data_IF_546652912824
#
_entry.id   IF_546652912824
#
_cell.length_a   1.000
_cell.length_b   1.000
_cell.length_c   1.000
_cell.angle_alpha   90.00
_cell.angle_beta   90.00
_cell.angle_gamma   90.00
#
_symmetry.space_group_name_H-M   'P 1'
#
loop_
_entity.id
_entity.type
_entity.pdbx_description
1 polymer ?
#
# COMPACT_ATOMS: atom_id res chain seq x y z
N UNK A 1 17.57 -4.58 57.05
CA UNK A 1 16.27 -4.94 56.86
C UNK A 1 15.98 -6.08 55.36
N UNK A 2 16.62 -7.33 55.34
CA UNK A 2 16.47 -7.34 53.86
C UNK A 2 14.36 -8.35 53.76
N UNK A 3 13.74 -7.19 52.97
CA UNK A 3 12.29 -7.99 52.17
C UNK A 3 12.57 -9.50 52.04
N UNK A 4 11.81 -10.31 52.83
CA UNK A 4 12.32 -12.05 51.93
C UNK A 4 10.99 -11.52 51.17
N UNK A 5 11.52 -11.78 49.60
CA UNK A 5 10.82 -11.54 48.81
C UNK A 5 9.54 -12.85 48.52
N UNK A 6 9.02 -12.98 48.60
CA UNK A 6 7.60 -14.02 48.43
C UNK A 6 7.79 -15.25 47.51
N UNK A 7 8.33 -16.28 47.60
CA UNK A 7 7.96 -17.60 46.13
C UNK A 7 7.19 -18.04 45.86
N UNK A 8 6.53 -17.30 44.85
CA UNK A 8 5.32 -17.76 43.88
C UNK A 8 5.29 -19.27 44.21
N UNK A 9 4.62 -20.51 44.85
CA UNK A 9 4.32 -21.42 45.07
C UNK A 9 3.61 -22.03 45.05
N UNK A 10 2.95 -23.30 44.23
CA UNK A 10 1.60 -24.16 44.05
C UNK A 10 1.08 -24.06 45.14
N UNK A 11 1.66 -24.34 46.18
CA UNK A 11 0.61 -23.75 47.86
C UNK A 11 0.02 -22.51 48.03
N UNK A 12 0.70 -21.48 47.46
CA UNK A 12 0.23 -20.42 47.76
C UNK A 12 -0.56 -19.92 46.44
N UNK A 13 -0.90 -20.62 45.62
CA UNK A 13 -1.54 -20.85 44.41
C UNK A 13 -3.23 -21.23 44.98
N UNK A 14 -2.71 -22.42 45.43
CA UNK A 14 -3.61 -22.88 45.79
C UNK A 14 -4.76 -22.66 47.04
N UNK A 15 -4.04 -21.77 47.66
CA UNK A 15 -4.78 -20.53 48.73
C UNK A 15 -5.81 -19.99 48.39
N UNK A 16 -5.65 -19.16 46.95
CA UNK A 16 -6.37 -18.42 46.19
C UNK A 16 -6.89 -19.04 45.59
N UNK A 17 -7.54 -20.26 45.69
CA UNK A 17 -8.65 -20.39 44.89
C UNK A 17 -8.41 -20.66 43.35
N UNK A 18 -7.19 -21.21 42.87
CA UNK A 18 -6.61 -21.09 41.33
C UNK A 18 -7.06 -22.96 41.44
N UNK A 19 -7.78 -22.93 40.60
CA UNK A 19 -7.67 -24.31 40.22
C UNK A 19 -6.39 -24.84 39.41
N UNK A 20 -6.00 -26.21 39.72
CA UNK A 20 -4.87 -26.62 39.07
C UNK A 20 -4.74 -26.63 37.45
N UNK A 21 -6.35 -26.60 36.89
CA UNK A 21 -6.23 -26.94 35.68
C UNK A 21 -5.92 -25.29 34.93
N UNK A 22 -6.04 -23.93 35.64
CA UNK A 22 -5.78 -23.21 35.32
C UNK A 22 -4.55 -22.80 34.79
N UNK A 23 -3.72 -23.32 35.98
CA UNK A 23 -2.30 -22.40 35.42
C UNK A 23 -1.31 -23.29 33.91
N UNK A 24 -1.76 -24.52 33.98
CA UNK A 24 -1.51 -24.78 32.73
C UNK A 24 -2.01 -24.58 31.35
N UNK A 25 -3.02 -23.85 31.57
CA UNK A 25 -4.26 -23.77 30.73
C UNK A 25 -3.31 -21.86 30.00
N UNK A 26 -3.21 -21.07 31.40
CA UNK A 26 -2.34 -20.31 31.27
C UNK A 26 -1.64 -20.06 30.20
N UNK A 27 -0.34 -20.96 30.80
CA UNK A 27 0.82 -20.98 30.46
C UNK A 27 0.94 -21.58 28.91
N UNK A 28 0.10 -22.80 28.69
CA UNK A 28 -0.76 -22.99 26.97
C UNK A 28 -0.84 -21.41 26.00
N UNK A 29 -1.76 -20.93 26.66
CA UNK A 29 -2.49 -19.70 25.99
C UNK A 29 -1.46 -18.58 25.88
N UNK A 30 -0.46 -18.59 26.89
CA UNK A 30 0.54 -17.46 26.79
C UNK A 30 1.97 -18.13 25.63
N UNK A 31 2.07 -19.57 25.50
CA UNK A 31 2.98 -19.99 24.39
C UNK A 31 2.41 -19.90 22.74
N UNK A 32 0.94 -20.38 23.18
CA UNK A 32 0.65 -19.87 21.57
C UNK A 32 0.00 -18.36 21.20
N UNK A 33 -0.31 -17.93 22.37
CA UNK A 33 -0.52 -16.20 21.90
C UNK A 33 1.48 -15.80 21.76
N UNK A 34 2.27 -16.02 22.24
CA UNK A 34 3.61 -15.53 21.93
C UNK A 34 4.00 -15.95 20.81
N UNK A 35 3.83 -17.47 20.37
CA UNK A 35 4.11 -18.30 18.94
C UNK A 35 3.29 -17.84 17.68
N UNK A 36 2.11 -17.00 18.26
CA UNK A 36 1.11 -16.77 17.19
C UNK A 36 1.54 -15.22 17.05
N UNK A 37 1.78 -14.54 17.95
CA UNK A 37 2.81 -12.87 17.90
C UNK A 37 4.14 -12.92 16.82
N UNK A 38 4.85 -13.86 17.07
CA UNK A 38 6.01 -14.12 16.59
C UNK A 38 5.88 -14.62 14.87
N UNK A 39 4.86 -14.89 14.82
CA UNK A 39 4.70 -15.91 13.35
C UNK A 39 3.62 -14.51 12.58
N UNK A 40 2.76 -14.17 13.12
CA UNK A 40 2.17 -12.82 12.42
C UNK A 40 1.88 -11.55 12.89
N UNK A 41 2.99 -11.34 13.61
CA UNK A 41 2.92 -9.54 14.11
C UNK A 41 4.14 -9.26 13.08
N UNK A 42 5.27 -10.18 13.13
CA UNK A 42 6.15 -9.37 11.70
C UNK A 42 5.42 -9.07 10.58
N UNK A 43 4.72 -10.36 9.87
CA UNK A 43 4.06 -10.11 8.32
C UNK A 43 3.34 -9.19 8.42
N UNK A 44 2.41 -8.56 9.71
CA UNK A 44 0.98 -7.79 9.52
C UNK A 44 2.20 -6.37 9.44
N UNK A 45 3.19 -6.09 10.15
CA UNK A 45 4.32 -5.17 10.11
C UNK A 45 4.61 -4.52 8.36
N UNK A 46 5.44 -5.46 8.29
CA UNK A 46 6.02 -5.99 7.19
C UNK A 46 4.45 -5.03 5.71
N UNK A 47 3.62 -5.89 6.05
CA UNK A 47 2.51 -5.86 4.75
C UNK A 47 2.19 -4.20 4.90
N UNK A 48 2.32 -3.85 5.89
CA UNK A 48 1.55 -2.22 6.12
C UNK A 48 2.66 -1.46 5.16
N UNK A 49 4.31 -1.65 5.68
CA UNK A 49 5.44 -1.06 5.19
C UNK A 49 5.21 -1.63 4.07
N UNK A 50 5.18 -2.90 3.39
CA UNK A 50 5.41 -2.99 1.86
C UNK A 50 4.32 -2.24 1.08
N UNK A 51 2.94 -2.07 1.62
CA UNK A 51 1.71 -1.11 0.67
C UNK A 51 1.36 0.28 1.35
N UNK A 52 2.71 1.38 1.70
CA UNK A 52 2.25 2.00 2.36
C UNK A 52 0.78 2.92 1.33
N UNK A 53 -0.25 3.42 2.31
CA UNK A 53 -0.83 4.46 1.82
C UNK A 53 -0.52 5.93 1.03
N UNK A 54 0.53 6.46 2.00
CA UNK A 54 1.63 7.48 1.16
C UNK A 54 3.08 7.49 1.39
N UNK A 55 3.69 8.71 1.10
CA UNK A 55 4.88 8.50 1.18
C UNK A 55 5.58 9.86 0.24
N UNK A 56 7.27 10.07 0.66
CA UNK A 56 7.57 10.90 -0.06
C UNK A 56 8.48 10.40 -0.75
N UNK A 57 8.64 10.80 -2.41
CA UNK A 57 9.01 10.54 -3.36
C UNK A 57 11.06 10.42 -3.37
N UNK A 58 11.52 9.87 -3.33
CA UNK A 58 12.94 9.84 -3.20
C UNK A 58 13.78 10.33 -4.74
N UNK A 59 13.31 9.06 -5.38
CA UNK A 59 14.45 8.92 -6.45
C UNK A 59 13.01 8.24 -8.26
N UNK A 60 13.15 9.01 -9.20
CA UNK A 60 12.45 8.65 -10.30
C UNK A 60 13.88 7.67 -11.04
N UNK A 61 13.08 6.65 -11.25
CA UNK A 61 13.70 5.24 -12.17
C UNK A 61 13.06 5.47 -13.35
N UNK A 62 12.13 5.50 -13.60
CA UNK A 62 11.82 5.45 -15.46
C UNK A 62 10.56 6.47 -15.28
N UNK A 63 9.87 6.38 -16.12
CA UNK A 63 8.59 7.60 -16.54
C UNK A 63 7.55 7.26 -15.74
N UNK A 64 7.66 5.89 -15.50
CA UNK A 64 6.55 5.34 -14.97
C UNK A 64 6.52 4.87 -13.19
N UNK A 65 7.80 5.10 -12.74
CA UNK A 65 8.69 4.33 -11.46
C UNK A 65 9.31 5.44 -10.83
N UNK A 66 9.02 5.20 -9.76
CA UNK A 66 9.67 5.90 -8.69
C UNK A 66 10.02 5.10 -7.71
N UNK A 67 10.89 5.80 -6.41
CA UNK A 67 10.87 4.98 -4.94
C UNK A 67 10.88 5.86 -4.01
N UNK A 68 10.47 5.84 -3.00
CA UNK A 68 9.45 6.23 -1.67
C UNK A 68 11.25 6.07 -0.82
N UNK A 69 11.22 7.53 0.18
CA UNK A 69 11.91 7.48 1.57
C UNK A 69 12.04 6.30 2.08
N UNK A 70 11.11 5.38 2.04
CA UNK A 70 10.59 3.99 3.06
C UNK A 70 11.65 2.68 2.10
N UNK A 71 11.91 2.96 0.74
CA UNK A 71 12.35 2.22 -0.27
C UNK A 71 11.50 1.46 -0.51
N UNK A 72 10.10 1.65 -0.61
CA UNK A 72 9.22 0.85 -1.78
C UNK A 72 9.31 1.27 -3.17
N UNK A 73 9.48 0.64 -4.41
CA UNK A 73 9.22 0.94 -5.53
C UNK A 73 7.79 1.32 -6.18
N UNK A 74 7.47 1.98 -6.25
CA UNK A 74 6.05 2.51 -7.11
C UNK A 74 5.96 2.19 -8.59
N UNK A 75 5.01 1.46 -9.03
CA UNK A 75 5.07 1.38 -10.90
C UNK A 75 3.74 2.61 -10.81
N UNK A 76 3.27 3.52 -11.80
CA UNK A 76 2.00 3.70 -11.66
C UNK A 76 1.43 2.61 -12.44
N UNK A 77 0.05 2.68 -12.07
CA UNK A 77 -0.57 1.55 -12.58
C UNK A 77 -1.34 2.08 -14.07
N UNK A 78 -1.28 0.88 -14.83
CA UNK A 78 -2.58 2.16 -16.06
C UNK A 78 -2.06 2.49 -17.37
N UNK A 79 -0.63 2.29 -16.88
CA UNK A 79 0.13 3.51 -17.78
C UNK A 79 1.30 3.18 -18.26
N UNK A 80 1.78 2.90 -19.36
CA UNK A 80 3.54 2.60 -19.57
C UNK A 80 4.09 3.74 -20.51
N UNK A 81 5.09 4.54 -19.68
CA UNK A 81 5.91 5.40 -20.18
C UNK A 81 7.39 4.84 -21.04
N UNK A 82 7.19 5.58 -22.09
CA UNK A 82 8.21 5.11 -22.58
C UNK A 82 9.65 4.78 -22.18
N UNK A 83 10.05 3.42 -22.36
CA UNK A 83 11.49 3.07 -21.30
C UNK A 83 12.46 3.40 -21.86
N UNK A 84 13.51 2.80 -21.24
CA UNK A 84 15.11 3.68 -21.02
C UNK A 84 15.54 3.18 -22.76
N UNK A 85 16.06 4.35 -23.83
CA UNK A 85 16.78 4.00 -24.95
C UNK A 85 15.44 4.45 -26.08
N UNK A 86 14.31 4.36 -25.74
CA UNK A 86 12.82 4.61 -26.70
C UNK A 86 13.10 6.50 -26.90
N UNK A 87 12.37 6.75 -27.34
CA UNK A 87 12.24 8.18 -27.84
C UNK A 87 10.92 9.03 -26.53
N UNK A 88 11.52 10.14 -26.36
CA UNK A 88 10.93 10.45 -25.04
C UNK A 88 11.23 10.10 -23.60
N UNK A 89 12.04 9.20 -23.12
CA UNK A 89 12.34 8.65 -22.42
C UNK A 89 12.54 9.45 -21.30
N UNK A 90 13.64 10.44 -21.66
CA UNK A 90 13.97 11.50 -21.02
C UNK A 90 12.95 12.75 -20.54
N UNK A 91 12.24 13.13 -21.41
CA UNK A 91 11.25 13.64 -21.00
C UNK A 91 10.15 13.31 -20.05
N UNK A 92 9.61 12.18 -20.14
CA UNK A 92 8.91 11.19 -19.10
C UNK A 92 9.22 11.06 -18.09
N UNK A 93 10.92 10.58 -17.93
CA UNK A 93 11.31 10.89 -16.34
C UNK A 93 11.53 12.52 -15.92
N UNK A 94 11.79 13.41 -16.53
CA UNK A 94 11.61 14.81 -16.30
C UNK A 94 9.77 15.24 -15.50
N UNK A 95 8.93 15.09 -16.28
CA UNK A 95 7.67 15.18 -16.36
C UNK A 95 7.36 14.58 -14.76
N UNK A 96 7.53 13.28 -14.87
CA UNK A 96 7.25 12.54 -13.73
C UNK A 96 7.86 13.44 -12.12
N UNK A 97 9.15 13.82 -12.54
CA UNK A 97 9.82 14.24 -11.30
C UNK A 97 9.79 15.41 -11.40
N UNK A 98 8.91 16.13 -12.26
CA UNK A 98 8.65 17.75 -11.75
C UNK A 98 7.11 17.46 -11.12
N UNK A 99 6.03 16.42 -11.41
CA UNK A 99 5.12 15.73 -10.73
C UNK A 99 5.60 15.61 -8.90
N UNK A 100 6.15 14.53 -8.95
CA UNK A 100 5.94 13.85 -7.82
C UNK A 100 7.57 13.86 -6.52
N UNK A 101 8.22 14.40 -7.45
CA UNK A 101 10.17 14.39 -6.66
C UNK A 101 9.80 15.27 -5.29
N UNK A 102 10.31 14.89 -4.27
CA UNK A 102 10.71 15.42 -2.90
C UNK A 102 8.74 15.74 -2.87
N UNK A 103 8.06 15.53 -2.99
CA UNK A 103 7.23 15.74 -2.83
C UNK A 103 5.68 14.42 -1.79
N UNK A 104 5.05 14.83 -1.25
CA UNK A 104 4.03 13.55 -0.84
C UNK A 104 3.24 12.98 -1.57
N UNK A 105 3.39 11.60 -1.90
CA UNK A 105 2.00 11.18 -2.76
C UNK A 105 1.39 10.54 -2.38
N UNK A 106 -0.32 10.19 -2.60
CA UNK A 106 -1.09 9.18 -1.86
C UNK A 106 -1.42 8.19 -2.88
N UNK A 107 -1.34 6.83 -2.95
CA UNK A 107 -0.88 5.35 -2.87
C UNK A 107 -2.38 4.95 -2.95
N UNK A 108 -3.35 4.80 -4.19
CA UNK A 108 -4.75 3.91 -3.98
C UNK A 108 -4.45 2.66 -4.65
N UNK A 109 -4.58 1.94 -4.15
CA UNK A 109 -4.12 0.34 -4.60
C UNK A 109 -5.64 -0.39 -5.58
N UNK A 110 -4.77 -0.96 -6.45
CA UNK A 110 -6.35 -1.70 -7.75
C UNK A 110 -5.94 -3.40 -6.97
N UNK A 111 -6.72 -4.06 -7.62
CA UNK A 111 -6.82 -5.43 -7.52
C UNK A 111 -5.40 -6.06 -7.82
N UNK A 112 -4.54 -5.36 -8.54
CA UNK A 112 -3.40 -5.70 -8.58
C UNK A 112 -2.43 -4.83 -7.59
N UNK A 113 -1.49 -5.65 -7.23
CA UNK A 113 -1.00 -4.63 -6.03
C UNK A 113 0.50 -4.58 -5.66
N UNK A 114 1.06 -5.73 -6.64
CA UNK A 114 2.47 -5.53 -6.76
C UNK A 114 2.80 -6.91 -8.26
N UNK A 115 3.92 -6.73 -8.47
CA UNK A 115 4.49 -7.36 -9.85
C UNK A 115 5.57 -7.71 -9.64
N UNK A 116 6.39 -8.61 -10.48
CA UNK A 116 7.67 -9.83 -10.50
C UNK A 116 8.35 -9.34 -10.12
N UNK A 117 8.85 -7.88 -10.35
CA UNK A 117 9.94 -7.06 -9.85
C UNK A 117 9.88 -6.24 -8.64
N UNK A 118 8.76 -7.18 -7.78
CA UNK A 118 8.53 -6.27 -6.44
C UNK A 118 8.32 -4.92 -6.32
N UNK A 119 7.56 -4.31 -7.22
CA UNK A 119 7.33 -3.07 -7.16
C UNK A 119 5.82 -2.89 -6.44
N UNK A 120 5.59 -1.78 -6.15
CA UNK A 120 4.03 -2.06 -5.91
C UNK A 120 3.04 -1.56 -6.89
N UNK A 121 1.92 -1.73 -7.41
CA UNK A 121 1.00 -1.31 -8.42
C UNK A 121 0.09 0.05 -8.26
N UNK A 122 -0.09 1.32 -8.24
CA UNK A 122 -0.74 1.99 -7.52
C UNK A 122 -1.48 3.30 -8.39
N UNK A 123 -2.64 3.74 -8.29
CA UNK A 123 -2.62 4.98 -8.77
C UNK A 123 -2.56 5.75 -7.78
N UNK A 124 -1.41 7.28 -8.49
CA UNK A 124 -0.41 8.08 -7.68
C UNK A 124 -1.15 9.27 -7.49
N UNK A 125 -1.87 10.23 -6.34
CA UNK A 125 -2.52 10.93 -6.26
C UNK A 125 -1.63 12.27 -5.52
N UNK A 126 -1.56 13.55 -5.93
CA UNK A 126 -0.51 14.48 -5.79
C UNK A 126 -1.78 15.73 -5.48
N UNK A 127 -1.08 16.81 -4.45
CA UNK A 127 -2.20 17.80 -4.37
C UNK A 127 -3.10 17.51 -3.55
N UNK A 128 -3.28 16.51 -2.67
CA UNK A 128 -4.72 16.59 -1.84
C UNK A 128 -4.99 17.41 -0.97
N UNK A 129 -6.33 17.90 -0.39
CA UNK A 129 -6.05 19.56 0.18
C UNK A 129 -6.09 18.20 1.73
N UNK A 130 -6.67 17.32 1.61
CA UNK A 130 -6.62 16.39 2.85
C UNK A 130 -6.03 14.93 2.59
N UNK A 131 -6.39 14.06 3.25
CA UNK A 131 -6.20 12.35 3.40
C UNK A 131 -7.02 11.77 2.90
N UNK A 132 -6.84 11.23 1.52
CA UNK A 132 -8.07 11.12 0.45
C UNK A 132 -8.36 9.48 1.09
N UNK A 133 -9.87 9.35 0.97
CA UNK A 133 -10.44 8.07 1.19
C UNK A 133 -10.61 7.21 -0.48
N UNK A 134 -9.66 6.12 -0.02
CA UNK A 134 -9.62 5.38 -1.29
C UNK A 134 -10.77 4.20 -1.25
N UNK A 135 -11.59 4.00 -2.47
CA UNK A 135 -12.01 2.96 -2.55
C UNK A 135 -11.25 1.56 -2.49
N UNK A 136 -12.15 -0.04 -1.68
CA UNK A 136 -11.25 -0.87 -1.56
C UNK A 136 -10.03 -1.55 -2.77
N UNK A 137 -9.26 -1.98 -2.74
CA UNK A 137 -8.39 -2.88 -3.79
C UNK A 137 -9.07 -4.02 -4.70
N UNK A 138 -10.42 -4.23 -4.01
CA UNK A 138 -10.90 -4.83 -4.82
C UNK A 138 -11.88 -4.88 -5.54
N UNK A 139 -12.09 -3.33 -5.03
CA UNK A 139 -13.51 -2.66 -6.24
C UNK A 139 -14.11 -3.06 -7.33
N UNK A 140 -13.37 -3.28 -8.44
CA UNK A 140 -13.18 -3.46 -9.78
C UNK A 140 -13.30 -5.17 -9.13
N UNK A 141 -13.97 -5.79 -8.63
CA UNK A 141 -13.98 -7.23 -8.80
C UNK A 141 -15.24 -7.65 -8.53
N UNK A 142 -15.56 -6.69 -7.33
CA UNK A 142 -16.96 -6.34 -6.82
C UNK A 142 -18.10 -5.55 -7.34
N UNK A 143 -17.46 -4.38 -8.71
CA UNK A 143 -18.11 -4.23 -9.96
C UNK A 143 -18.27 -4.83 -11.10
N UNK A 144 -18.10 -5.91 -10.91
CA UNK A 144 -17.67 -6.88 -12.27
C UNK A 144 -16.98 -6.33 -13.15
N UNK A 145 -15.87 -6.12 -13.03
CA UNK A 145 -14.53 -5.67 -13.49
C UNK A 145 -15.09 -4.49 -14.89
N UNK A 146 -15.88 -3.82 -14.04
CA UNK A 146 -16.65 -2.55 -14.98
C UNK A 146 -15.75 -1.33 -14.45
N UNK A 147 -15.51 -0.12 -14.89
CA UNK A 147 -15.65 0.95 -14.31
C UNK A 147 -17.08 1.69 -14.37
N UNK A 148 -17.28 2.28 -12.79
CA UNK A 148 -18.46 3.49 -12.60
C UNK A 148 -18.77 4.75 -12.84
N UNK A 149 -19.45 4.75 -13.47
CA UNK A 149 -19.71 6.58 -14.19
C UNK A 149 -18.77 7.28 -12.90
N UNK A 150 -18.84 6.98 -11.64
CA UNK A 150 -18.70 7.56 -10.27
C UNK A 150 -17.05 7.96 -10.40
N UNK A 151 -16.30 7.02 -10.98
CA UNK A 151 -14.87 6.75 -10.78
C UNK A 151 -14.16 7.59 -11.99
N UNK A 152 -14.73 8.59 -12.05
CA UNK A 152 -14.07 9.76 -13.65
C UNK A 152 -13.99 10.91 -12.33
N UNK A 153 -14.34 10.80 -11.07
CA UNK A 153 -14.22 11.86 -9.92
C UNK A 153 -12.78 11.56 -9.16
N UNK A 154 -12.45 12.68 -8.56
CA UNK A 154 -11.67 12.17 -7.71
C UNK A 154 -11.67 12.30 -6.42
N UNK A 155 -10.64 10.87 -5.87
CA UNK A 155 -11.37 10.34 -4.31
C UNK A 155 -11.64 11.55 -3.38
N UNK A 156 -12.73 11.68 -2.05
CA UNK A 156 -13.06 12.57 -1.12
C UNK A 156 -11.73 12.76 -0.39
N UNK A 157 -11.50 14.00 0.03
CA UNK A 157 -9.94 14.78 0.43
C UNK A 157 -9.22 14.77 -1.08
N UNK A 158 -9.43 14.54 -1.88
CA UNK A 158 -8.19 14.78 -2.81
C UNK A 158 -8.84 15.51 -4.34
N UNK A 159 -10.38 16.40 -3.98
CA UNK A 159 -11.24 16.89 -5.34
C UNK A 159 -10.35 17.56 -6.00
N UNK A 160 -9.29 18.78 -5.43
CA UNK A 160 -8.81 19.64 -6.45
C UNK A 160 -7.71 19.01 -6.67
N UNK A 161 -7.23 17.69 -6.51
CA UNK A 161 -5.82 16.83 -6.23
C UNK A 161 -5.71 16.60 -7.78
N UNK A 162 -4.56 15.51 -8.58
CA UNK A 162 -4.23 15.05 -9.79
C UNK A 162 -3.79 14.21 -9.47
N UNK A 163 -4.52 13.34 -10.52
CA UNK A 163 -4.22 11.72 -10.99
C UNK A 163 -2.78 11.78 -11.97
N UNK A 164 -1.27 11.03 -11.38
CA UNK A 164 -0.18 11.92 -12.34
C UNK A 164 -0.74 10.92 -13.14
N UNK A 165 -0.90 9.42 -13.43
CA UNK A 165 -0.98 9.12 -14.84
C UNK A 165 -1.76 9.68 -15.65
N UNK A 166 -3.04 10.68 -15.49
CA UNK A 166 -3.61 11.36 -16.54
C UNK A 166 -2.41 12.84 -16.76
N UNK A 167 -2.01 13.19 -15.83
CA UNK A 167 -1.04 14.31 -16.31
C UNK A 167 0.30 13.81 -17.04
N UNK A 168 0.40 12.43 -17.02
CA UNK A 168 1.92 11.83 -17.77
C UNK A 168 0.82 11.71 -19.52
N UNK A 169 0.21 10.98 -19.15
CA UNK A 169 -1.13 10.60 -20.57
C UNK A 169 -1.28 11.91 -21.22
N UNK A 170 -1.81 13.02 -20.56
CA UNK A 170 -2.10 14.86 -20.88
C UNK A 170 -0.74 15.42 -21.56
N UNK A 171 0.06 14.63 -21.32
CA UNK A 171 1.57 15.24 -21.46
C UNK A 171 2.07 14.58 -23.25
N UNK A 172 1.90 13.34 -23.48
CA UNK A 172 1.95 12.55 -24.46
C UNK A 172 2.85 11.82 -24.05
N UNK A 173 3.23 11.39 -22.87
CA UNK A 173 4.57 11.19 -22.24
C UNK A 173 4.44 9.56 -21.65
N UNK A 174 3.07 9.04 -21.63
CA UNK A 174 2.62 7.83 -21.70
C UNK A 174 1.05 7.00 -22.23
N UNK A 175 1.19 5.92 -22.28
CA UNK A 175 -0.06 5.84 -22.94
C UNK A 175 -0.49 4.55 -22.31
N UNK A 176 -2.26 4.51 -22.54
CA UNK A 176 -2.95 3.11 -21.57
C UNK A 176 -2.33 1.79 -21.54
N UNK A 177 -1.94 1.23 -20.80
CA UNK A 177 -1.81 -0.05 -20.76
C UNK A 177 -2.55 -0.80 -19.90
N UNK A 178 -3.75 -1.36 -20.93
CA UNK A 178 -5.09 -2.20 -21.09
C UNK A 178 -4.40 -3.98 -19.97
N UNK A 179 -5.22 -4.53 -19.56
CA UNK A 179 -4.94 -5.94 -18.69
C UNK A 179 -6.21 -6.94 -19.41
N UNK A 180 -6.23 -6.74 -21.16
CA UNK A 180 -7.55 -7.40 -21.71
C UNK A 180 -8.04 -9.01 -21.15
N UNK A 181 -6.72 -9.51 -20.65
CA UNK A 181 -7.35 -10.89 -19.95
C UNK A 181 -7.67 -10.62 -18.77
N UNK A 182 -7.50 -9.43 -17.42
CA UNK A 182 -8.09 -9.32 -16.02
C UNK A 182 -8.67 -8.14 -16.19
N UNK A 183 -9.24 -7.83 -17.09
CA UNK A 183 -10.88 -6.73 -16.42
C UNK A 183 -10.20 -5.26 -16.79
N UNK A 184 -10.81 -4.64 -16.48
CA UNK A 184 -10.21 -2.97 -16.39
C UNK A 184 -10.00 -2.44 -15.20
N UNK A 185 -9.18 -1.57 -15.14
CA UNK A 185 -8.81 -1.01 -14.18
C UNK A 185 -9.63 0.01 -13.92
N UNK A 186 -9.49 0.74 -11.73
CA UNK A 186 -10.43 1.61 -11.85
C UNK A 186 -11.01 2.61 -12.98
N UNK A 187 -9.59 3.37 -12.65
CA UNK A 187 -9.51 4.36 -13.88
C UNK A 187 -9.32 4.54 -14.96
N UNK A 188 -9.46 3.53 -15.60
CA UNK A 188 -8.97 2.62 -16.77
C UNK A 188 -9.82 3.52 -17.98
N UNK A 189 -11.27 3.71 -17.50
CA UNK A 189 -12.07 4.33 -18.13
C UNK A 189 -12.11 6.03 -17.97
N UNK A 190 -11.18 6.71 -17.32
CA UNK A 190 -11.25 7.95 -17.23
C UNK A 190 -9.77 8.21 -18.24
N UNK A 191 -8.57 6.82 -18.26
CA UNK A 191 -7.61 7.72 -19.37
C UNK A 191 -8.25 7.18 -20.48
N UNK A 192 -9.04 6.82 -21.25
CA UNK A 192 -9.61 6.79 -22.26
C UNK A 192 -10.10 7.79 -22.83
#
# INVERSE_FOLDING_TARGET
MVKKQSRLTAKWLRKIGVKEVLIPGLLLAGVLGWTGWQKLGPDIYRNKQAFPDSGIVRVITDGDTFELQNGVRVRTVGVNAPGRGEEKAGEAVKRLSDLVKDKKVWLEYDRYQDDKYGRVLAWVWINCEFTPKFLPSDYMRLSFNRSRPGLTENPEGCKKGKLVQEEMMKAGLAKLETYKVRGELKYEGRLR
#
